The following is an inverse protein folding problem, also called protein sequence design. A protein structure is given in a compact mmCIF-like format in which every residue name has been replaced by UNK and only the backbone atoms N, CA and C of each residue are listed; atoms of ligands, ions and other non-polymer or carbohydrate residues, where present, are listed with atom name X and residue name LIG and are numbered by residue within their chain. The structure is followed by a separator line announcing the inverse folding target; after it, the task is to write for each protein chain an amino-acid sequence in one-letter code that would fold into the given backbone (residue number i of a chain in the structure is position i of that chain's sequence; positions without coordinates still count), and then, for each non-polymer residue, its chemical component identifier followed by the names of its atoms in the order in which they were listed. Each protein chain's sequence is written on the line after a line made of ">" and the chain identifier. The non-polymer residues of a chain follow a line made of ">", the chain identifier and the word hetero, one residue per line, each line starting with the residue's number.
data_IF_385032013669
#
_entry.id   IF_385032013669
#
_cell.length_a   1.000
_cell.length_b   1.000
_cell.length_c   1.000
_cell.angle_alpha   90.00
_cell.angle_beta   90.00
_cell.angle_gamma   90.00
#
_symmetry.space_group_name_H-M   'P 1'
#
loop_
_entity.id
_entity.type
_entity.pdbx_description
1 polymer ?
#
# COMPACT_ATOMS: atom_id res chain seq x y z
N UNK A 1 22.20 -23.60 -17.82
CA UNK A 1 23.04 -22.72 -18.97
C UNK A 1 22.42 -22.15 -19.73
N UNK A 2 21.85 -22.92 -20.94
CA UNK A 2 20.75 -22.82 -21.70
C UNK A 2 19.60 -21.74 -21.25
N UNK A 3 18.64 -22.09 -20.29
CA UNK A 3 17.85 -21.57 -19.53
C UNK A 3 18.09 -20.32 -19.03
N UNK A 4 18.84 -20.22 -17.99
CA UNK A 4 19.23 -19.37 -17.58
C UNK A 4 19.72 -17.95 -18.73
N UNK A 5 20.62 -18.35 -19.77
CA UNK A 5 20.59 -17.10 -21.15
C UNK A 5 19.48 -17.16 -21.46
N UNK A 6 18.23 -17.84 -21.78
CA UNK A 6 17.10 -17.31 -22.25
C UNK A 6 16.45 -16.40 -21.13
N UNK A 7 16.52 -16.57 -19.88
CA UNK A 7 15.71 -15.47 -19.04
C UNK A 7 16.22 -14.63 -18.92
N UNK A 8 17.58 -14.62 -18.93
CA UNK A 8 18.46 -13.32 -19.37
C UNK A 8 17.58 -12.34 -20.39
N UNK A 9 17.36 -13.03 -21.52
CA UNK A 9 17.44 -12.63 -22.99
C UNK A 9 15.79 -12.02 -22.73
N UNK A 10 15.08 -12.95 -21.93
CA UNK A 10 13.42 -11.98 -21.54
C UNK A 10 13.88 -11.27 -21.01
N UNK A 11 14.34 -10.72 -19.85
CA UNK A 11 14.41 -10.00 -18.74
C UNK A 11 14.64 -8.73 -19.27
N UNK A 12 16.21 -9.08 -20.19
CA UNK A 12 16.80 -8.07 -21.11
C UNK A 12 15.59 -6.97 -22.12
N UNK A 13 14.37 -8.00 -22.70
CA UNK A 13 13.35 -7.35 -23.69
C UNK A 13 12.58 -6.81 -22.66
N UNK A 14 12.05 -7.10 -21.80
CA UNK A 14 11.06 -6.79 -20.44
C UNK A 14 11.53 -5.13 -20.19
N UNK A 15 13.22 -5.17 -19.46
CA UNK A 15 13.34 -4.30 -19.05
C UNK A 15 13.86 -2.91 -20.24
N UNK A 16 13.97 -3.09 -21.17
CA UNK A 16 13.75 -2.20 -22.26
C UNK A 16 12.95 -1.94 -22.88
N UNK A 17 11.93 -2.26 -22.64
CA UNK A 17 10.62 -2.06 -23.10
C UNK A 17 8.99 -1.66 -22.10
N UNK A 18 9.62 -2.35 -21.18
CA UNK A 18 8.71 -1.92 -19.86
C UNK A 18 8.17 -0.04 -19.75
N UNK A 19 7.31 -0.13 -19.44
CA UNK A 19 6.76 1.46 -18.83
C UNK A 19 8.23 2.28 -17.94
N UNK A 20 7.95 3.35 -18.03
CA UNK A 20 8.95 3.97 -17.10
C UNK A 20 8.40 5.22 -16.04
N UNK A 21 7.26 5.06 -16.07
CA UNK A 21 6.37 5.79 -14.62
C UNK A 21 7.21 7.41 -14.51
N UNK A 22 7.75 8.06 -15.63
CA UNK A 22 8.37 9.03 -15.51
C UNK A 22 10.07 8.50 -14.46
N UNK A 23 10.14 7.75 -14.16
CA UNK A 23 11.38 7.63 -13.25
C UNK A 23 12.85 7.53 -13.96
N UNK A 24 14.05 8.24 -13.76
CA UNK A 24 15.22 7.76 -14.68
C UNK A 24 15.63 6.37 -13.98
N UNK A 25 16.49 5.74 -15.13
CA UNK A 25 17.74 4.64 -14.81
C UNK A 25 18.48 5.03 -13.81
N UNK A 26 19.22 4.35 -13.14
CA UNK A 26 18.66 3.28 -12.96
C UNK A 26 17.34 2.75 -12.24
N UNK A 27 16.59 1.62 -12.66
CA UNK A 27 14.55 1.83 -12.18
C UNK A 27 14.49 0.43 -11.75
N UNK A 28 13.96 0.49 -10.57
CA UNK A 28 13.43 -0.65 -10.01
C UNK A 28 12.22 -0.69 -9.75
N UNK A 29 11.20 -1.73 -9.13
CA UNK A 29 9.95 -1.62 -9.14
C UNK A 29 9.66 -2.04 -7.60
N UNK A 30 8.32 -1.31 -6.92
CA UNK A 30 8.12 -1.38 -5.34
C UNK A 30 6.45 -1.37 -5.40
N UNK A 31 5.93 -1.73 -4.35
CA UNK A 31 4.53 -1.20 -4.01
C UNK A 31 4.45 0.01 -3.54
N UNK A 32 3.80 0.89 -3.81
CA UNK A 32 3.42 2.04 -2.40
C UNK A 32 1.46 1.62 -2.08
N UNK A 33 1.72 1.91 -1.06
CA UNK A 33 0.60 1.72 -0.20
C UNK A 33 0.35 2.32 0.99
N UNK A 34 -0.92 3.24 1.10
CA UNK A 34 -1.80 3.76 2.14
C UNK A 34 -1.58 3.54 3.45
N UNK A 35 -1.66 4.38 4.47
CA UNK A 35 -1.58 4.09 6.13
C UNK A 35 -2.33 5.14 6.27
N UNK A 36 -3.26 5.36 7.35
CA UNK A 36 -3.64 5.98 7.92
C UNK A 36 -2.44 6.25 9.27
N UNK A 37 -2.33 7.86 9.60
CA UNK A 37 -1.34 7.87 10.53
C UNK A 37 -1.73 8.87 11.86
N UNK A 38 -1.56 9.42 12.81
CA UNK A 38 -1.57 10.27 14.12
C UNK A 38 -1.25 11.43 13.10
N UNK A 39 -2.10 13.08 12.60
CA UNK A 39 -1.54 14.36 11.67
C UNK A 39 -1.63 15.38 13.08
N UNK A 40 -1.41 16.57 12.31
CA UNK A 40 -1.65 17.46 13.10
C UNK A 40 -2.51 18.47 12.07
N UNK A 41 -3.75 18.82 13.44
CA UNK A 41 -5.22 19.45 12.61
C UNK A 41 -4.48 20.72 11.82
N UNK A 42 -3.68 21.42 12.27
CA UNK A 42 -3.28 22.54 11.16
C UNK A 42 -2.80 22.78 10.67
N UNK A 43 -1.15 21.53 9.98
CA UNK A 43 -0.30 21.37 9.45
C UNK A 43 -0.66 20.15 8.06
N UNK A 44 -1.36 19.27 8.56
CA UNK A 44 -1.99 17.98 7.64
C UNK A 44 -3.26 18.36 6.94
N UNK A 45 -3.29 18.10 6.00
CA UNK A 45 -4.84 17.60 5.44
C UNK A 45 -4.96 16.52 5.47
N UNK A 46 -6.20 16.05 6.41
CA UNK A 46 -6.64 15.09 7.25
C UNK A 46 -7.86 14.86 8.11
N UNK A 47 -8.60 14.31 8.51
CA UNK A 47 -10.10 14.41 9.41
C UNK A 47 -9.63 13.93 10.55
N UNK A 48 -11.05 14.26 11.38
CA UNK A 48 -11.21 13.51 12.60
C UNK A 48 -11.40 11.64 12.83
N UNK A 49 -10.96 10.92 12.91
CA UNK A 49 -11.27 9.53 13.61
C UNK A 49 -11.68 9.60 14.80
N UNK A 50 -12.71 9.23 14.81
CA UNK A 50 -13.93 8.51 16.17
C UNK A 50 -13.40 7.13 16.35
N UNK A 51 -13.26 6.99 17.96
CA UNK A 51 -12.88 5.51 18.11
C UNK A 51 -13.66 5.26 19.25
N UNK A 52 -13.79 4.32 19.90
CA UNK A 52 -13.96 3.43 20.99
C UNK A 52 -12.74 2.51 21.91
N UNK A 53 -12.34 2.77 23.00
CA UNK A 53 -11.61 2.25 23.68
C UNK A 53 -10.91 2.07 25.05
N UNK A 54 -11.68 0.98 25.21
CA UNK A 54 -11.97 -0.22 26.89
C UNK A 54 -10.90 -1.03 27.08
N UNK A 55 -10.29 -1.40 26.11
CA UNK A 55 -9.18 -2.59 25.92
C UNK A 55 -9.12 -3.17 24.29
N UNK A 56 -10.56 -3.18 24.00
CA UNK A 56 -10.48 -3.66 22.69
C UNK A 56 -11.00 -1.97 21.61
N UNK A 57 -10.03 -1.74 20.66
CA UNK A 57 -10.22 -0.73 19.75
C UNK A 57 -10.84 -0.92 18.70
N UNK A 58 -11.94 0.27 18.84
CA UNK A 58 -13.15 0.07 17.75
C UNK A 58 -12.88 1.97 16.93
N UNK A 59 -12.71 1.53 16.08
CA UNK A 59 -12.94 2.64 14.87
C UNK A 59 -14.27 2.62 14.51
N UNK A 60 -14.78 4.01 14.05
CA UNK A 60 -15.99 4.33 13.27
C UNK A 60 -15.63 4.52 12.46
N UNK A 61 -16.17 4.20 11.25
CA UNK A 61 -15.88 4.87 9.77
C UNK A 61 -16.94 5.40 9.30
N UNK A 62 -17.96 5.73 9.42
CA UNK A 62 -19.24 6.30 9.40
C UNK A 62 -20.13 6.05 10.53
N UNK A 63 -21.48 7.07 10.34
CA UNK A 63 -22.13 7.19 11.45
C UNK A 63 -23.08 6.11 11.39
N UNK A 64 -23.11 5.05 10.88
CA UNK A 64 -24.19 3.59 10.90
C UNK A 64 -23.03 2.91 11.91
N UNK A 65 -22.02 3.10 11.35
CA UNK A 65 -20.60 2.16 12.50
C UNK A 65 -21.17 2.74 13.96
N UNK A 66 -20.66 3.69 13.94
CA UNK A 66 -20.92 3.96 15.39
C UNK A 66 -22.73 4.17 16.13
N UNK A 67 -23.82 4.19 15.11
CA UNK A 67 -25.25 4.36 15.37
C UNK A 67 -25.30 2.54 16.11
N UNK A 68 -24.45 1.63 15.08
CA UNK A 68 -25.24 0.37 15.67
C UNK A 68 -24.04 0.25 17.20
N UNK A 69 -23.03 0.32 17.42
CA UNK A 69 -21.75 0.31 18.13
C UNK A 69 -23.00 0.41 19.57
N UNK A 70 -23.45 1.58 19.18
CA UNK A 70 -24.47 2.48 20.31
C UNK A 70 -25.86 1.33 20.49
N UNK A 71 -26.75 1.23 19.62
CA UNK A 71 -27.64 0.09 19.89
C UNK A 71 -27.57 -1.03 20.14
N UNK A 72 -26.26 -1.72 20.08
CA UNK A 72 -25.55 -2.99 20.44
C UNK A 72 -25.03 -2.84 22.00
N UNK A 73 -24.32 -1.64 22.39
CA UNK A 73 -23.40 -1.97 24.00
C UNK A 73 -24.14 -0.89 24.88
N UNK A 74 -24.68 -0.14 24.23
CA UNK A 74 -25.37 0.98 25.35
C UNK A 74 -27.03 1.07 24.61
N UNK A 75 -27.89 -0.17 24.47
CA UNK A 75 -29.35 0.11 24.72
C UNK A 75 -29.95 0.25 25.91
N UNK A 76 -29.75 0.05 27.33
CA UNK A 76 -29.95 0.68 28.15
C UNK A 76 -30.16 1.59 28.37
N UNK A 77 -29.18 2.46 27.74
CA UNK A 77 -29.09 4.89 28.18
C UNK A 77 -29.86 4.90 26.90
N UNK A 78 -30.17 4.72 26.02
CA UNK A 78 -31.02 4.64 25.16
C UNK A 78 -32.50 5.85 25.46
N UNK A 79 -32.26 6.99 25.88
CA UNK A 79 -33.81 7.77 26.05
C UNK A 79 -34.05 8.36 24.98
N UNK A 80 -34.92 8.85 24.95
CA UNK A 80 -35.80 9.96 23.89
C UNK A 80 -35.18 10.73 23.14
N UNK A 81 -34.03 11.25 23.71
CA UNK A 81 -32.57 12.22 23.18
C UNK A 81 -32.01 11.77 22.54
N UNK A 82 -31.40 10.64 23.18
CA UNK A 82 -30.42 10.20 22.26
C UNK A 82 -30.99 9.40 21.17
N UNK A 83 -32.34 8.67 21.15
CA UNK A 83 -32.95 8.25 20.10
C UNK A 83 -33.05 9.44 18.74
N UNK A 84 -33.34 10.55 19.39
CA UNK A 84 -33.11 12.03 18.03
C UNK A 84 -32.00 11.75 17.79
N UNK A 85 -30.81 12.16 18.19
CA UNK A 85 -29.54 12.14 18.01
C UNK A 85 -29.45 10.78 17.01
N UNK A 86 -29.41 9.56 17.07
CA UNK A 86 -29.58 8.07 16.25
C UNK A 86 -30.42 7.76 15.00
N UNK A 87 -31.41 9.27 14.75
CA UNK A 87 -31.92 9.41 13.86
C UNK A 87 -31.86 11.01 13.19
N UNK A 88 -30.82 11.76 13.40
CA UNK A 88 -30.51 12.82 12.52
C UNK A 88 -29.22 12.79 11.56
N UNK A 89 -28.60 11.23 11.54
CA UNK A 89 -27.57 10.83 10.69
C UNK A 89 -26.17 12.05 10.01
N UNK A 90 -26.53 12.69 11.48
CA UNK A 90 -24.87 13.37 11.60
C UNK A 90 -24.29 13.04 12.64
N UNK A 91 -22.68 12.01 12.07
CA UNK A 91 -22.01 11.92 13.10
C UNK A 91 -21.22 12.63 13.66
N UNK A 92 -20.64 13.84 13.24
CA UNK A 92 -20.44 14.92 14.41
C UNK A 92 -21.17 15.10 15.57
N UNK A 93 -22.22 15.06 14.99
CA UNK A 93 -23.63 15.49 16.23
C UNK A 93 -23.93 14.94 17.11
N UNK A 94 -24.17 13.19 17.04
CA UNK A 94 -24.12 12.56 17.51
C UNK A 94 -23.02 12.29 18.54
N UNK A 95 -21.78 12.24 17.62
CA UNK A 95 -20.55 11.91 18.62
C UNK A 95 -20.40 13.00 20.01
N UNK A 96 -20.75 14.16 19.43
CA UNK A 96 -20.72 15.30 20.99
C UNK A 96 -21.73 14.63 21.60
N UNK A 97 -23.27 14.66 21.38
CA UNK A 97 -23.94 14.12 21.87
C UNK A 97 -23.32 12.48 23.27
N UNK A 98 -22.54 11.82 22.80
CA UNK A 98 -22.14 10.85 23.21
C UNK A 98 -20.58 11.13 24.22
N UNK A 99 -20.00 12.01 23.79
CA UNK A 99 -18.75 12.14 24.47
C UNK A 99 -19.23 13.23 25.88
N UNK A 100 -20.20 13.88 25.11
CA UNK A 100 -20.87 14.84 26.60
C UNK A 100 -21.77 13.51 27.72
N UNK A 101 -22.52 12.75 27.38
CA UNK A 101 -23.09 12.43 27.98
C UNK A 101 -23.11 11.00 28.35
N UNK A 102 -22.16 10.31 27.71
CA UNK A 102 -22.14 8.69 27.84
C UNK A 102 -20.25 8.52 27.94
N UNK A 103 -19.43 9.34 27.96
CA UNK A 103 -18.43 9.55 28.33
C UNK A 103 -17.63 9.68 29.82
N UNK A 104 -17.89 9.06 30.48
CA UNK A 104 -17.69 9.43 31.63
C UNK A 104 -16.03 8.23 32.24
N UNK A 105 -16.30 7.01 31.50
CA UNK A 105 -14.81 6.62 31.55
C UNK A 105 -14.02 7.03 30.70
N UNK A 106 -13.79 7.74 29.78
CA UNK A 106 -13.37 8.40 28.74
C UNK A 106 -12.72 7.67 28.15
N UNK A 107 -13.71 6.30 27.37
CA UNK A 107 -13.17 5.27 26.02
C UNK A 107 -13.55 6.01 24.78
N UNK A 108 -14.54 6.96 24.48
CA UNK A 108 -14.83 7.76 23.25
C UNK A 108 -13.90 8.79 23.23
N UNK A 109 -13.09 8.92 22.36
CA UNK A 109 -12.33 10.04 22.03
C UNK A 109 -11.83 9.96 20.33
N UNK A 110 -11.54 10.98 19.94
CA UNK A 110 -10.84 11.06 18.39
C UNK A 110 -9.30 11.53 18.41
N UNK A 111 -9.21 11.74 16.88
CA UNK A 111 -7.49 11.71 16.74
C UNK A 111 -7.55 12.16 15.62
N UNK A 112 -7.31 13.55 15.05
CA UNK A 112 -6.64 13.49 14.01
C UNK A 112 -6.05 12.93 13.22
N UNK A 113 -6.14 12.00 12.00
CA UNK A 113 -5.15 11.28 11.29
C UNK A 113 -5.26 11.43 9.75
N UNK A 114 -4.15 11.99 9.24
CA UNK A 114 -4.01 11.84 7.59
C UNK A 114 -3.16 10.32 6.96
N UNK A 115 -3.71 10.61 5.60
CA UNK A 115 -3.71 9.66 4.86
C UNK A 115 -1.86 9.54 4.45
N UNK A 116 -1.03 8.65 4.46
CA UNK A 116 0.84 8.30 4.31
C UNK A 116 0.47 7.70 3.31
N UNK A 117 1.48 8.21 2.01
CA UNK A 117 2.01 6.89 1.46
C UNK A 117 3.15 6.07 2.00
N UNK A 118 3.19 4.74 2.12
CA UNK A 118 4.81 4.37 1.96
C UNK A 118 5.49 3.06 0.81
N UNK A 119 6.34 3.04 0.88
CA UNK A 119 6.72 2.04 0.23
C UNK A 119 6.99 0.84 1.26
N UNK A 120 5.80 -0.59 0.63
CA UNK A 120 5.54 -1.76 0.95
C UNK A 120 6.90 -2.44 1.28
N UNK A 121 7.12 -2.48 2.66
CA UNK A 121 8.70 -3.39 3.26
C UNK A 121 8.89 -4.97 2.23
N UNK A 122 10.53 -5.30 2.38
CA UNK A 122 10.63 -6.56 1.51
C UNK A 122 10.28 -6.35 0.39
N UNK A 123 9.42 -5.25 -0.33
CA UNK A 123 9.05 -5.52 -1.95
C UNK A 123 10.07 -4.85 -2.77
N UNK A 124 10.76 -5.70 -3.98
CA UNK A 124 11.90 -5.26 -4.59
C UNK A 124 11.66 -6.35 -5.94
N UNK A 125 11.46 -5.59 -7.34
CA UNK A 125 11.22 -5.89 -8.38
C UNK A 125 12.11 -5.24 -9.46
N UNK A 126 12.51 -6.27 -10.35
CA UNK A 126 12.84 -5.67 -11.61
C UNK A 126 12.32 -5.55 -13.16
N UNK A 127 10.97 -5.75 -12.63
CA UNK A 127 10.24 -5.66 -13.35
C UNK A 127 8.55 -5.02 -12.98
N UNK A 128 7.41 -4.05 -13.61
CA UNK A 128 7.06 -3.45 -13.61
C UNK A 128 5.74 -4.71 -13.63
N UNK A 129 5.81 -5.59 -14.44
CA UNK A 129 4.54 -7.27 -14.31
C UNK A 129 4.91 -8.13 -13.43
N UNK A 130 6.25 -8.04 -12.71
CA UNK A 130 6.49 -8.74 -11.19
C UNK A 130 5.82 -8.38 -10.61
N UNK A 131 5.90 -6.72 -10.15
CA UNK A 131 5.43 -5.97 -8.93
C UNK A 131 4.19 -6.13 -8.89
N UNK A 132 3.47 -5.96 -9.92
CA UNK A 132 1.88 -6.31 -10.87
C UNK A 132 0.93 -7.53 -10.27
N UNK A 133 2.30 -8.55 -10.42
CA UNK A 133 1.49 -10.20 -10.11
C UNK A 133 1.81 -10.15 -8.46
N UNK A 134 2.82 -9.90 -7.96
CA UNK A 134 2.87 -10.06 -6.36
C UNK A 134 1.63 -9.18 -6.15
N UNK A 135 1.16 -8.40 -6.46
CA UNK A 135 0.38 -7.29 -5.99
C UNK A 135 -1.09 -8.21 -6.00
N UNK A 136 -1.59 -8.33 -6.97
CA UNK A 136 -2.31 -9.61 -7.38
C UNK A 136 -2.36 -10.86 -6.52
N UNK A 137 -1.47 -11.60 -6.31
CA UNK A 137 -1.60 -13.01 -5.63
C UNK A 137 -1.22 -12.25 -4.26
N UNK A 138 -1.17 -11.51 -3.58
CA UNK A 138 -1.18 -10.90 -2.35
C UNK A 138 -2.07 -9.48 -1.62
N UNK A 139 -2.81 -9.51 -2.63
CA UNK A 139 -3.64 -8.30 -2.36
C UNK A 139 -4.58 -8.27 -0.95
N UNK A 140 -4.17 -9.12 -0.13
CA UNK A 140 -5.14 -9.37 1.54
C UNK A 140 -3.99 -9.08 1.96
N UNK A 141 -2.30 -8.13 1.77
CA UNK A 141 -1.23 -7.75 2.53
C UNK A 141 -1.70 -6.26 2.41
N UNK A 142 -2.41 -5.64 1.91
CA UNK A 142 -2.11 -4.68 0.83
C UNK A 142 -4.06 -3.63 1.11
N UNK A 143 -3.78 -2.48 1.30
CA UNK A 143 -5.15 -1.97 1.16
C UNK A 143 -5.47 -1.56 -0.54
N UNK A 144 -6.42 -1.07 -0.52
CA UNK A 144 -7.08 -1.33 -1.74
C UNK A 144 -6.63 -0.46 -2.79
N UNK A 145 -5.89 0.55 -2.29
CA UNK A 145 -5.20 1.75 -3.00
C UNK A 145 -3.62 1.38 -3.08
N UNK A 146 -3.17 0.51 -2.61
CA UNK A 146 -2.13 -0.21 -3.46
C UNK A 146 -1.21 -0.44 -4.64
N UNK A 147 -0.44 -0.20 -4.93
CA UNK A 147 -0.27 -0.22 -6.63
C UNK A 147 1.11 -0.04 -6.84
N UNK A 148 1.54 -0.51 -8.14
CA UNK A 148 3.37 -0.35 -8.04
C UNK A 148 3.96 1.12 -8.61
N UNK A 149 4.95 0.60 -8.04
CA UNK A 149 5.53 1.86 -7.82
C UNK A 149 7.31 2.24 -8.19
N UNK A 150 7.40 2.68 -9.44
CA UNK A 150 8.64 2.53 -9.87
C UNK A 150 9.71 3.93 -8.69
N UNK A 151 11.01 3.34 -8.54
CA UNK A 151 11.75 3.92 -7.81
C UNK A 151 13.49 3.93 -8.78
N UNK A 152 13.85 4.96 -8.50
CA UNK A 152 15.44 5.47 -9.27
C UNK A 152 16.22 4.61 -7.47
N UNK A 153 17.18 3.61 -8.16
CA UNK A 153 18.33 3.83 -7.30
C UNK A 153 19.59 4.70 -7.88
N UNK A 154 19.14 5.77 -6.97
CA UNK A 154 19.56 7.05 -6.73
C UNK A 154 21.36 6.79 -6.57
N UNK A 155 21.99 7.49 -7.18
CA UNK A 155 23.34 7.57 -6.53
C UNK A 155 24.09 6.13 -6.16
N UNK A 156 23.67 5.19 -7.13
CA UNK A 156 23.90 3.38 -6.90
C UNK A 156 24.80 3.21 -8.43
N UNK A 157 26.27 3.31 -8.28
CA UNK A 157 27.02 2.87 -9.50
C UNK A 157 26.82 1.42 -10.20
N UNK A 158 27.21 0.51 -8.96
CA UNK A 158 26.71 -0.57 -9.18
C UNK A 158 25.79 -1.55 -9.87
N UNK A 159 24.37 -0.89 -9.46
CA UNK A 159 23.13 -1.05 -9.48
C UNK A 159 23.14 -0.54 -10.98
N UNK A 160 23.38 1.16 -11.11
CA UNK A 160 23.97 1.09 -12.68
C UNK A 160 24.31 0.19 -13.58
N UNK A 161 25.35 0.04 -13.78
CA UNK A 161 26.62 -0.76 -14.34
C UNK A 161 25.89 -2.10 -14.58
N UNK A 162 25.34 -2.61 -13.62
CA UNK A 162 24.71 -3.80 -13.93
C UNK A 162 23.31 -3.85 -14.77
N UNK A 163 22.23 -2.86 -14.00
CA UNK A 163 21.49 -3.12 -15.38
C UNK A 163 21.91 -2.45 -16.52
N UNK A 164 22.89 -1.62 -16.80
CA UNK A 164 23.23 -1.66 -18.20
C UNK A 164 23.87 -2.30 -18.70
N UNK A 165 24.55 -3.37 -18.19
CA UNK A 165 25.18 -4.99 -18.75
C UNK A 165 23.59 -5.58 -19.45
N UNK A 166 22.57 -5.55 -18.79
CA UNK A 166 21.76 -6.50 -19.01
C UNK A 166 20.77 -5.84 -19.92
N UNK A 167 20.86 -4.39 -19.94
CA UNK A 167 20.07 -3.58 -21.24
C UNK A 167 20.71 -3.72 -22.67
N UNK A 168 21.98 -4.09 -22.25
CA UNK A 168 23.04 -3.53 -23.63
C UNK A 168 23.62 -4.91 -23.81
N UNK A 169 23.91 -6.11 -23.33
CA UNK A 169 24.69 -7.56 -23.43
C UNK A 169 24.05 -8.14 -25.22
N UNK A 170 24.51 -8.29 -26.11
CA UNK A 170 24.13 -9.04 -26.87
C UNK A 170 23.87 -10.89 -26.33
N UNK A 171 22.73 -11.46 -25.95
CA UNK A 171 22.44 -12.40 -25.65
C UNK A 171 22.22 -13.37 -26.82
N UNK A 172 21.92 -13.08 -27.77
CA UNK A 172 21.89 -13.92 -29.28
C UNK A 172 23.21 -14.58 -29.17
N UNK A 173 24.10 -13.79 -29.63
CA UNK A 173 25.50 -14.21 -29.94
C UNK A 173 26.16 -15.18 -28.36
N UNK A 174 25.92 -15.37 -27.38
CA UNK A 174 26.39 -15.84 -26.23
C UNK A 174 25.13 -17.30 -26.59
N UNK A 175 24.44 -17.19 -27.11
CA UNK A 175 23.28 -18.36 -27.05
C UNK A 175 23.82 -19.20 -28.20
N UNK A 176 23.84 -18.67 -29.37
CA UNK A 176 24.47 -19.46 -30.39
C UNK A 176 25.87 -20.24 -30.29
N UNK A 177 27.29 -19.20 -29.73
CA UNK A 177 28.28 -19.86 -29.41
C UNK A 177 28.33 -21.13 -28.71
N UNK A 178 27.43 -20.65 -27.49
CA UNK A 178 27.24 -22.24 -26.56
C UNK A 178 26.31 -23.46 -27.56
N UNK A 179 25.76 -23.02 -28.14
CA UNK A 179 25.02 -23.90 -29.16
C UNK A 179 26.18 -24.86 -29.93
N UNK A 180 27.40 -23.97 -30.35
CA UNK A 180 27.93 -24.12 -32.15
C UNK A 180 29.58 -25.30 -31.23
N UNK A 181 29.62 -24.93 -30.00
CA UNK A 181 30.71 -25.48 -28.62
C UNK A 181 30.30 -26.76 -28.59
N UNK A 182 29.11 -27.24 -27.79
CA UNK A 182 28.13 -28.36 -27.91
C UNK A 182 28.60 -29.39 -29.14
N UNK A 183 28.02 -28.51 -30.06
CA UNK A 183 27.64 -29.58 -31.39
C UNK A 183 29.46 -30.26 -31.82
N UNK A 184 30.75 -29.64 -31.49
CA UNK A 184 31.67 -30.19 -31.68
C UNK A 184 32.44 -31.04 -30.84
N UNK A 185 31.78 -31.48 -29.83
CA UNK A 185 32.07 -32.21 -28.61
C UNK A 185 31.53 -34.01 -29.04
N UNK A 186 30.74 -33.95 -29.68
CA UNK A 186 30.08 -35.33 -30.34
C UNK A 186 30.42 -35.78 -31.22
#
# INVERSE_FOLDING_TARGET
>A
MNEDLKFLKELQTELNTQENDCQAAPRFWTIMDYKKSPGNEDYDSGELQYYFNDGDHVVFEDFNHLKEFIEEHYEEDIDDELRWHLNNEDIEYLWQYITNNLNEDGYFDSVFVKEEDFIAPNTMFLTKAEAKRHLELNHYHYTSKAHTYAMTAWRAPKVERLLKILSELDFDSLIENNTATHKKGE
#
